data_IF_701211625755
#
_entry.id   IF_701211625755
#
_cell.length_a   1.000
_cell.length_b   1.000
_cell.length_c   1.000
_cell.angle_alpha   90.00
_cell.angle_beta   90.00
_cell.angle_gamma   90.00
#
_symmetry.space_group_name_H-M   'P 1'
#
loop_
_entity.id
_entity.type
_entity.pdbx_description
1 polymer ?
#
# COMPACT_ATOMS: atom_id res chain seq x y z
N UNK A 1 -5.76 -0.67 18.93
CA UNK A 1 -5.81 0.20 17.77
C UNK A 1 -4.25 -0.25 16.80
N UNK A 2 -4.57 -1.02 15.80
CA UNK A 2 -3.31 -1.38 14.91
C UNK A 2 -3.53 0.11 13.98
N UNK A 3 -2.14 0.27 12.98
CA UNK A 3 -2.07 0.91 12.15
C UNK A 3 -3.20 1.12 10.87
N UNK A 4 -3.92 0.15 10.27
CA UNK A 4 -5.04 0.26 9.83
C UNK A 4 -6.37 1.02 10.11
N UNK A 5 -6.55 0.81 11.74
CA UNK A 5 -7.82 1.45 12.12
C UNK A 5 -7.77 2.83 12.70
N UNK A 6 -5.94 2.73 12.78
CA UNK A 6 -5.71 4.43 12.87
C UNK A 6 -5.60 5.49 11.75
N UNK A 7 -5.77 5.13 10.58
CA UNK A 7 -5.12 5.51 9.25
C UNK A 7 -6.67 5.90 8.98
N UNK A 8 -7.73 5.04 8.97
CA UNK A 8 -9.02 5.05 8.11
C UNK A 8 -9.74 5.72 9.42
N UNK A 9 -9.37 6.28 10.54
CA UNK A 9 -10.10 6.81 11.90
C UNK A 9 -9.62 8.30 11.31
N UNK A 10 -8.14 8.85 11.24
CA UNK A 10 -7.79 9.95 10.63
C UNK A 10 -8.26 10.27 9.19
N UNK A 11 -8.11 9.58 8.37
CA UNK A 11 -9.06 9.69 6.96
C UNK A 11 -10.42 9.99 7.44
N UNK A 12 -11.64 9.87 8.10
CA UNK A 12 -12.95 9.75 8.71
C UNK A 12 -13.00 11.10 9.06
N UNK A 13 -11.94 11.56 9.81
CA UNK A 13 -11.72 12.97 10.91
C UNK A 13 -11.67 13.74 9.86
N UNK A 14 -10.30 13.55 8.70
CA UNK A 14 -10.43 14.90 7.89
C UNK A 14 -11.41 14.76 6.35
N UNK A 15 -12.34 14.13 6.40
CA UNK A 15 -13.25 13.65 5.41
C UNK A 15 -12.82 13.59 4.01
N UNK A 16 -12.01 12.67 4.19
CA UNK A 16 -11.39 11.97 3.21
C UNK A 16 -11.99 11.15 2.66
N UNK A 17 -11.44 9.99 1.64
CA UNK A 17 -11.56 8.77 1.46
C UNK A 17 -10.07 8.29 1.25
N UNK A 18 -10.17 7.20 1.61
CA UNK A 18 -8.81 6.15 1.56
C UNK A 18 -8.09 6.46 0.23
N UNK A 19 -6.91 5.80 -0.10
CA UNK A 19 -6.82 5.24 -1.56
C UNK A 19 -5.13 4.37 -0.75
N UNK A 20 -6.11 3.08 -1.47
CA UNK A 20 -5.16 1.79 -1.14
C UNK A 20 -4.29 1.34 -2.70
N UNK A 21 -2.95 1.49 -2.40
CA UNK A 21 -2.33 1.48 -3.98
C UNK A 21 -1.83 -0.72 -3.78
N UNK A 22 -2.25 -1.28 -4.58
CA UNK A 22 -1.64 -2.73 -4.69
C UNK A 22 -0.63 -3.15 -5.98
N UNK A 23 0.94 -3.36 -5.27
CA UNK A 23 1.87 -3.62 -6.49
C UNK A 23 2.04 -5.38 -5.86
N UNK A 24 3.22 -5.99 -6.95
CA UNK A 24 3.61 -7.27 -6.90
C UNK A 24 4.96 -7.22 -6.28
N UNK A 25 4.94 -7.76 -5.04
CA UNK A 25 6.14 -8.10 -4.24
C UNK A 25 7.31 -8.42 -5.10
N UNK A 26 8.63 -7.91 -5.78
CA UNK A 26 9.28 -8.74 -6.26
C UNK A 26 9.35 -8.27 -8.01
N UNK A 27 8.57 -7.05 -8.09
CA UNK A 27 8.55 -6.54 -9.47
C UNK A 27 8.81 -5.11 -9.73
N UNK A 28 9.46 -5.09 -11.19
CA UNK A 28 10.41 -6.07 -11.48
C UNK A 28 11.61 -6.31 -10.70
N UNK A 29 11.91 -6.02 -9.70
CA UNK A 29 13.31 -6.58 -8.69
C UNK A 29 12.34 -6.36 -7.20
N UNK A 30 13.18 -6.93 -6.31
CA UNK A 30 13.14 -7.18 -4.95
C UNK A 30 13.33 -5.84 -4.44
N UNK A 31 14.20 -5.03 -4.68
CA UNK A 31 15.38 -3.87 -4.41
C UNK A 31 14.09 -3.06 -5.36
N UNK A 32 13.83 -2.80 -6.15
CA UNK A 32 12.46 -1.68 -6.83
C UNK A 32 11.23 -1.92 -5.79
N UNK A 33 11.20 -2.84 -5.29
CA UNK A 33 9.72 -2.94 -4.36
C UNK A 33 9.70 -1.92 -3.63
N UNK A 34 10.88 -1.61 -2.67
CA UNK A 34 10.82 -1.02 -1.23
C UNK A 34 10.69 0.05 -2.20
N UNK A 35 11.70 1.04 -2.87
CA UNK A 35 11.31 2.13 -3.78
C UNK A 35 9.89 2.46 -4.25
N UNK A 36 9.02 1.36 -4.95
CA UNK A 36 8.04 1.62 -5.04
C UNK A 36 6.88 2.10 -3.81
N UNK A 37 7.29 1.54 -3.09
CA UNK A 37 6.49 1.57 -1.47
C UNK A 37 6.48 3.10 -0.94
N UNK A 38 7.65 3.05 -0.76
CA UNK A 38 8.46 4.55 -0.61
C UNK A 38 7.33 5.61 -1.11
N UNK A 39 7.83 5.42 -3.14
CA UNK A 39 7.15 6.39 -3.75
C UNK A 39 5.68 6.38 -3.49
N UNK A 40 4.87 5.51 -2.98
CA UNK A 40 3.19 5.28 -3.48
C UNK A 40 2.76 6.46 -2.12
N UNK A 41 3.66 5.68 -0.75
CA UNK A 41 3.53 6.61 0.15
C UNK A 41 3.71 8.07 0.19
N UNK A 42 4.70 8.58 -0.58
CA UNK A 42 5.00 9.59 -0.64
C UNK A 42 4.04 10.48 -2.17
N UNK A 43 3.43 9.77 -2.72
CA UNK A 43 2.40 10.19 -3.56
C UNK A 43 0.97 10.28 -2.65
N UNK A 44 0.80 9.64 -1.92
CA UNK A 44 -0.64 9.97 -1.00
C UNK A 44 -1.33 9.06 -0.83
N UNK A 45 -0.87 7.55 -1.07
CA UNK A 45 -1.67 6.67 -0.70
C UNK A 45 -1.81 5.53 0.73
N UNK A 46 -2.83 5.58 1.00
CA UNK A 46 -3.03 5.37 2.52
C UNK A 46 -2.51 4.03 3.46
N UNK A 47 -2.73 3.55 2.23
CA UNK A 47 -2.50 2.06 2.57
C UNK A 47 -1.54 1.33 1.17
N UNK A 48 -0.82 0.18 1.35
CA UNK A 48 -0.05 -0.32 0.05
C UNK A 48 -0.36 -1.66 0.46
N UNK A 49 -0.72 -2.45 -0.39
CA UNK A 49 -1.07 -3.71 -0.39
C UNK A 49 -0.04 -4.60 -1.04
N UNK A 50 0.71 -5.14 -1.08
CA UNK A 50 1.76 -6.32 -1.40
C UNK A 50 1.39 -7.19 -1.76
N UNK A 51 1.01 -7.71 -2.77
CA UNK A 51 1.08 -9.24 -3.58
C UNK A 51 2.33 -9.85 -3.23
N UNK A 52 2.46 -10.83 -2.63
CA UNK A 52 3.02 -12.10 -2.33
C UNK A 52 2.78 -13.25 -4.13
N UNK A 53 4.09 -13.06 -4.43
CA UNK A 53 4.03 -14.02 -6.01
C UNK A 53 3.53 -15.14 -5.82
N UNK A 54 2.43 -15.77 -6.53
CA UNK A 54 1.81 -16.58 -6.05
C UNK A 54 2.16 -17.54 -8.13
N UNK A 55 2.30 -18.99 -8.18
CA UNK A 55 2.70 -19.94 -9.33
C UNK A 55 1.52 -19.72 -10.25
N UNK A 56 -0.05 -19.42 -9.74
CA UNK A 56 -0.95 -20.10 -10.09
C UNK A 56 -1.67 -19.01 -9.76
N UNK A 57 -2.15 -17.23 -9.88
CA UNK A 57 -2.85 -16.48 -9.60
C UNK A 57 -4.37 -16.60 -10.14
N UNK A 58 -5.35 -17.29 -9.71
CA UNK A 58 -6.45 -17.52 -10.35
C UNK A 58 -7.40 -16.41 -10.45
#
# INVERSE_FOLDING_TARGET
MNRIERCFQQLKQQGRKGFVAYIGAGDPTLDVTVDLVIALADAGADVVELGVPFSDPL
#
